data_IF_154176971477
#
_entry.id   IF_154176971477
#
_cell.length_a   1.000
_cell.length_b   1.000
_cell.length_c   1.000
_cell.angle_alpha   90.00
_cell.angle_beta   90.00
_cell.angle_gamma   90.00
#
_symmetry.space_group_name_H-M   'P 1'
#
loop_
_entity.id
_entity.type
_entity.pdbx_description
1 polymer ?
#
# COMPACT_ATOMS: atom_id res chain seq x y z
N UNK A 1 -26.62 4.82 -13.02
CA UNK A 1 -25.95 3.88 -12.59
C UNK A 1 -25.12 4.85 -12.66
N UNK A 2 -24.48 4.72 -13.95
CA UNK A 2 -22.99 5.38 -14.62
C UNK A 2 -22.51 6.56 -14.29
N UNK A 3 -23.80 7.76 -13.80
CA UNK A 3 -23.19 9.16 -13.60
C UNK A 3 -22.75 8.51 -11.76
N UNK A 4 -23.12 7.66 -11.13
CA UNK A 4 -22.70 7.93 -9.90
C UNK A 4 -21.58 7.45 -9.63
N UNK A 5 -21.15 6.47 -10.45
CA UNK A 5 -19.83 5.64 -10.45
C UNK A 5 -18.70 6.95 -10.77
N UNK A 6 -18.88 7.48 -11.98
CA UNK A 6 -18.27 8.85 -12.19
C UNK A 6 -18.33 10.12 -11.44
N UNK A 7 -19.48 10.32 -10.51
CA UNK A 7 -19.33 11.17 -9.18
C UNK A 7 -17.93 10.55 -8.34
N UNK A 8 -18.41 9.22 -8.45
CA UNK A 8 -17.65 8.73 -6.73
C UNK A 8 -16.12 8.74 -7.27
N UNK A 9 -15.84 8.85 -8.80
CA UNK A 9 -14.20 8.46 -9.40
C UNK A 9 -13.96 9.90 -8.76
N UNK A 10 -15.18 11.29 -9.32
CA UNK A 10 -14.54 12.48 -9.15
C UNK A 10 -14.11 12.59 -7.82
N UNK A 11 -15.06 12.44 -7.05
CA UNK A 11 -14.98 12.93 -5.70
C UNK A 11 -14.12 12.16 -4.67
N UNK A 12 -13.57 11.18 -5.23
CA UNK A 12 -12.44 10.36 -4.43
C UNK A 12 -11.00 11.22 -4.99
N UNK A 13 -10.86 10.86 -6.31
CA UNK A 13 -9.98 12.09 -7.15
C UNK A 13 -9.48 13.23 -6.20
N UNK A 14 -10.66 14.06 -6.24
CA UNK A 14 -10.53 15.67 -5.46
C UNK A 14 -10.42 14.86 -4.20
N UNK A 15 -10.62 14.43 -3.58
CA UNK A 15 -10.37 14.36 -1.93
C UNK A 15 -8.57 13.89 -1.77
N UNK A 16 -8.30 13.08 -2.71
CA UNK A 16 -6.65 12.43 -2.33
C UNK A 16 -6.16 13.56 -2.87
N UNK A 17 -6.48 14.65 -3.77
CA UNK A 17 -5.56 15.62 -4.57
C UNK A 17 -5.52 16.50 -3.10
N UNK A 18 -6.69 16.88 -2.31
CA UNK A 18 -6.67 17.53 -1.37
C UNK A 18 -5.94 17.47 -0.37
N UNK A 19 -5.99 15.98 0.17
CA UNK A 19 -5.25 15.18 1.31
C UNK A 19 -3.80 15.15 0.52
N UNK A 20 -3.40 14.98 -0.47
CA UNK A 20 -1.45 15.00 -1.04
C UNK A 20 -1.45 16.48 -1.04
N UNK A 21 -2.39 17.28 -1.09
CA UNK A 21 -1.65 18.83 -1.27
C UNK A 21 -1.77 18.96 0.24
N UNK A 22 -2.27 18.59 1.49
CA UNK A 22 -2.29 18.54 2.56
C UNK A 22 -0.77 18.45 3.00
N UNK A 23 -0.18 16.52 2.77
CA UNK A 23 0.78 15.98 3.00
C UNK A 23 1.90 16.73 2.40
N UNK A 24 1.67 17.48 1.19
CA UNK A 24 3.11 18.57 0.68
C UNK A 24 3.02 19.73 2.01
N UNK A 25 2.27 20.13 1.92
CA UNK A 25 2.39 21.39 3.24
C UNK A 25 2.96 21.08 4.32
N UNK A 26 2.90 19.77 5.02
CA UNK A 26 3.27 19.19 6.28
C UNK A 26 5.04 18.52 5.60
N UNK A 27 5.29 18.08 4.55
CA UNK A 27 6.57 17.18 4.44
C UNK A 27 7.32 18.97 4.23
N UNK A 28 7.01 20.14 3.24
CA UNK A 28 7.39 21.35 3.41
C UNK A 28 7.84 21.65 4.90
N UNK A 29 6.64 22.05 5.03
CA UNK A 29 6.69 22.91 6.80
C UNK A 29 7.95 21.99 8.22
N UNK A 30 7.71 20.21 7.69
CA UNK A 30 8.69 19.72 9.10
C UNK A 30 9.68 18.97 7.89
N UNK A 31 10.43 19.60 6.49
CA UNK A 31 11.09 18.90 6.47
C UNK A 31 11.48 17.29 5.97
N UNK A 32 10.71 16.49 6.53
CA UNK A 32 10.72 15.32 6.51
C UNK A 32 9.53 14.46 5.62
N UNK A 33 10.10 13.66 4.49
CA UNK A 33 9.31 13.56 3.67
C UNK A 33 8.59 11.77 3.93
N UNK A 34 9.01 11.41 5.00
CA UNK A 34 8.45 9.97 5.64
C UNK A 34 6.57 10.02 5.65
N UNK A 35 6.54 11.49 6.33
CA UNK A 35 4.98 12.46 6.32
C UNK A 35 4.04 11.76 5.22
N UNK A 36 4.56 11.82 4.29
CA UNK A 36 4.08 11.87 2.78
C UNK A 36 3.31 10.15 3.06
N UNK A 37 4.44 9.52 2.79
CA UNK A 37 3.64 8.24 2.99
C UNK A 37 2.54 8.03 4.23
N UNK A 38 2.88 8.56 5.17
CA UNK A 38 1.97 7.98 6.18
C UNK A 38 0.83 8.87 6.10
N UNK A 39 0.65 10.07 5.55
CA UNK A 39 -0.30 10.41 5.13
C UNK A 39 -1.02 10.05 3.82
N UNK A 40 -0.67 9.73 3.16
CA UNK A 40 -1.31 9.17 1.95
C UNK A 40 -1.76 8.05 2.43
N UNK A 41 -1.39 6.38 3.53
CA UNK A 41 -2.03 5.66 3.95
C UNK A 41 -3.28 5.86 4.34
N UNK A 42 -3.47 7.24 5.56
CA UNK A 42 -4.53 7.37 6.27
C UNK A 42 -5.36 8.24 5.26
N UNK A 43 -5.50 9.12 4.02
CA UNK A 43 -6.17 9.39 3.29
C UNK A 43 -6.61 8.32 2.17
N UNK A 44 -5.61 7.13 1.80
CA UNK A 44 -6.60 6.18 0.90
C UNK A 44 -7.34 5.03 2.02
N UNK A 45 -7.23 5.30 2.84
CA UNK A 45 -8.15 4.46 4.09
C UNK A 45 -9.22 5.41 4.70
N UNK A 46 -9.50 6.76 5.06
CA UNK A 46 -10.41 7.57 5.13
C UNK A 46 -11.39 7.58 3.85
N UNK A 47 -10.81 7.67 2.78
CA UNK A 47 -11.58 8.12 1.73
C UNK A 47 -12.11 6.86 1.05
N UNK A 48 -11.44 5.37 1.34
CA UNK A 48 -11.95 4.55 1.15
C UNK A 48 -13.01 3.63 1.89
N UNK A 49 -12.94 4.36 3.34
CA UNK A 49 -14.07 3.89 3.92
C UNK A 49 -15.81 5.15 3.55
N UNK A 50 -15.30 6.31 3.42
CA UNK A 50 -15.87 7.31 3.53
C UNK A 50 -17.12 6.85 1.66
N UNK A 51 -16.13 6.44 0.81
CA UNK A 51 -16.80 5.99 -0.06
C UNK A 51 -17.58 4.36 -0.02
N UNK A 52 -17.27 3.62 0.64
CA UNK A 52 -17.82 2.80 1.27
C UNK A 52 -19.36 2.76 1.68
N UNK A 53 -19.10 4.33 2.81
CA UNK A 53 -19.99 4.26 3.63
C UNK A 53 -21.30 5.40 2.39
N UNK A 54 -21.25 5.46 1.36
CA UNK A 54 -21.31 6.38 0.68
C UNK A 54 -22.92 6.06 -0.01
N UNK A 55 -23.98 7.33 0.55
CA UNK A 55 -25.61 6.66 0.27
C UNK A 55 -25.82 6.50 -0.74
N UNK A 56 -26.09 5.62 -1.68
CA UNK A 56 -26.18 5.52 -2.55
C UNK A 56 -28.23 4.97 -3.19
N UNK A 57 -28.19 4.47 -1.71
CA UNK A 57 -29.29 3.51 -2.05
C UNK A 57 -29.62 2.76 -0.66
N UNK A 58 -30.54 2.47 -0.12
CA UNK A 58 -31.35 1.30 0.81
C UNK A 58 -30.38 0.28 0.67
N UNK A 59 -29.29 0.21 0.16
CA UNK A 59 -27.93 -0.85 0.34
C UNK A 59 -27.48 -1.10 1.63
N UNK A 60 -27.39 -2.83 1.56
CA UNK A 60 -26.89 -3.52 2.92
C UNK A 60 -25.88 -2.62 4.21
N UNK A 61 -26.65 -1.69 5.00
CA UNK A 61 -25.49 -1.08 5.38
C UNK A 61 -24.29 -1.57 6.21
N UNK A 62 -24.24 -3.39 7.23
CA UNK A 62 -23.57 -4.39 7.25
C UNK A 62 -22.90 -4.30 6.60
N UNK A 63 -22.70 -4.49 5.20
CA UNK A 63 -21.19 -5.02 3.96
C UNK A 63 -20.83 -3.12 4.17
N UNK A 64 -21.87 -2.51 3.81
CA UNK A 64 -20.46 -0.96 4.36
C UNK A 64 -19.85 -0.85 4.58
N UNK A 65 -20.27 -0.92 6.14
CA UNK A 65 -19.49 -1.25 7.41
C UNK A 65 -18.30 -1.62 7.29
N UNK A 66 -18.40 -3.26 6.99
CA UNK A 66 -17.84 -4.24 6.89
C UNK A 66 -16.31 -3.83 6.09
N UNK A 67 -17.09 -3.55 4.75
CA UNK A 67 -15.79 -3.20 4.36
C UNK A 67 -14.70 -1.77 4.51
N UNK A 68 -16.06 -0.71 5.16
CA UNK A 68 -15.05 0.38 5.53
C UNK A 68 -14.17 -0.20 6.65
N UNK A 69 -14.73 -0.78 7.56
CA UNK A 69 -14.09 -1.21 8.34
C UNK A 69 -12.46 -2.01 8.01
N UNK A 70 -12.48 -3.03 7.14
CA UNK A 70 -11.66 -3.85 6.34
C UNK A 70 -10.14 -3.08 6.11
N UNK A 71 -11.19 -1.08 5.36
CA UNK A 71 -9.71 -0.50 4.73
C UNK A 71 -8.97 0.26 5.65
N UNK A 72 -10.20 0.85 7.11
CA UNK A 72 -9.46 1.39 7.88
C UNK A 72 -8.08 0.53 9.08
N UNK A 73 -8.51 -1.01 8.88
CA UNK A 73 -7.92 -1.70 9.52
C UNK A 73 -6.62 -1.76 9.39
N UNK A 74 -6.43 -1.74 7.67
CA UNK A 74 -4.55 -1.35 6.77
C UNK A 74 -4.61 0.12 6.87
N UNK A 75 -5.35 0.79 6.49
CA UNK A 75 -5.13 2.43 6.73
C UNK A 75 -4.39 2.28 7.91
N UNK A 76 -5.01 2.15 9.68
CA UNK A 76 -4.27 2.20 10.79
C UNK A 76 -2.92 1.90 10.85
N UNK A 77 -2.65 0.82 10.35
CA UNK A 77 -2.01 -0.38 10.86
C UNK A 77 -0.30 0.64 10.15
N UNK A 78 -1.15 0.37 8.49
CA UNK A 78 0.07 0.97 7.57
C UNK A 78 0.69 2.24 8.06
N UNK A 79 -0.52 3.16 8.26
CA UNK A 79 0.13 4.40 8.32
C UNK A 79 0.53 4.91 10.04
N UNK A 80 0.18 4.08 10.92
CA UNK A 80 0.61 3.97 12.10
C UNK A 80 2.23 3.77 12.26
N UNK A 81 2.26 2.42 11.26
CA UNK A 81 3.73 2.10 11.26
C UNK A 81 4.50 3.09 10.59
N UNK A 82 4.27 3.68 9.52
CA UNK A 82 4.99 4.82 8.77
C UNK A 82 5.21 5.92 9.66
N UNK A 83 4.22 6.56 10.17
CA UNK A 83 4.43 7.87 10.97
C UNK A 83 4.74 7.82 12.51
N UNK A 84 5.48 6.80 13.03
CA UNK A 84 6.00 6.65 13.70
C UNK A 84 7.62 6.63 13.54
N UNK A 85 7.81 5.77 12.29
CA UNK A 85 9.46 5.99 11.96
C UNK A 85 9.50 7.69 11.24
N UNK A 86 8.78 8.30 10.57
CA UNK A 86 8.50 9.51 10.04
C UNK A 86 9.12 10.44 11.51
N UNK A 87 7.84 10.39 12.72
CA UNK A 87 8.41 11.21 13.73
C UNK A 87 9.32 10.43 14.55
N UNK A 88 10.11 9.48 14.51
CA UNK A 88 11.70 9.01 14.87
C UNK A 88 12.56 9.77 14.03
N UNK A 89 12.11 10.57 13.25
CA UNK A 89 13.62 11.17 12.21
C UNK A 89 13.78 10.97 11.12
N UNK A 90 13.38 9.39 11.01
CA UNK A 90 13.99 8.71 10.20
C UNK A 90 12.99 9.22 8.53
N UNK A 91 14.20 9.92 7.96
CA UNK A 91 13.26 10.18 6.49
C UNK A 91 13.95 9.71 5.42
N UNK A 92 12.74 9.49 4.58
CA UNK A 92 13.15 8.25 3.35
C UNK A 92 14.01 8.75 1.79
N UNK A 93 15.12 8.05 2.10
CA UNK A 93 16.18 8.31 1.16
C UNK A 93 15.92 8.73 -0.12
N UNK A 94 14.81 8.19 -0.87
CA UNK A 94 14.31 8.64 -2.07
C UNK A 94 13.50 10.02 -2.28
N UNK A 95 13.18 10.88 -1.22
CA UNK A 95 12.79 11.70 -1.56
C UNK A 95 13.78 13.13 -1.37
N UNK A 96 14.80 12.61 0.32
CA UNK A 96 16.39 13.03 -0.27
C UNK A 96 17.13 13.51 -1.35
N UNK A 97 16.93 12.51 -2.75
CA UNK A 97 17.63 12.58 -3.16
C UNK A 97 17.00 12.98 -4.25
N UNK A 98 15.15 13.14 -4.58
CA UNK A 98 14.74 14.23 -5.19
C UNK A 98 14.79 15.33 -4.78
N UNK A 99 14.94 15.69 -3.48
CA UNK A 99 15.36 17.20 -3.49
C UNK A 99 16.46 17.61 -3.57
N UNK A 100 17.63 16.84 -3.88
CA UNK A 100 18.88 17.28 -3.81
C UNK A 100 19.17 17.38 -5.84
N UNK A 101 18.61 16.27 -6.59
CA UNK A 101 18.17 16.56 -7.81
C UNK A 101 17.66 17.87 -8.71
N UNK A 102 16.26 17.76 -7.78
CA UNK A 102 15.28 19.10 -8.16
C UNK A 102 15.87 20.83 -8.02
N UNK A 103 16.36 20.63 -6.73
CA UNK A 103 17.23 21.65 -6.43
C UNK A 103 16.09 22.88 -6.14
N UNK A 104 16.38 24.30 -6.45
CA UNK A 104 15.49 25.17 -6.07
C UNK A 104 14.00 25.07 -6.88
N UNK A 105 13.49 23.62 -7.42
CA UNK A 105 12.50 23.77 -8.12
C UNK A 105 11.56 22.48 -7.37
N UNK A 106 12.33 22.05 -6.38
CA UNK A 106 12.74 21.14 -5.19
C UNK A 106 10.79 21.01 -5.01
N UNK A 107 10.34 21.93 -4.51
CA UNK A 107 9.29 22.19 -3.66
C UNK A 107 8.08 22.03 -4.81
N UNK A 108 7.94 22.21 -6.01
CA UNK A 108 6.78 22.51 -7.18
C UNK A 108 6.80 21.46 -7.78
N UNK A 109 7.92 20.63 -7.72
CA UNK A 109 8.22 19.18 -9.03
C UNK A 109 7.59 18.12 -7.94
N UNK A 110 7.82 18.52 -6.27
CA UNK A 110 7.31 17.55 -4.96
C UNK A 110 5.47 17.69 -5.24
N UNK A 111 5.49 18.95 -5.39
CA UNK A 111 3.79 19.02 -5.65
C UNK A 111 3.18 18.60 -6.24
N UNK A 112 3.63 18.79 -7.74
CA UNK A 112 3.41 17.89 -8.93
C UNK A 112 3.31 16.43 -8.65
N UNK A 113 4.26 15.75 -8.26
CA UNK A 113 4.35 14.32 -7.96
C UNK A 113 3.96 13.68 -6.93
N UNK A 114 3.44 14.68 -5.67
CA UNK A 114 2.38 13.78 -5.03
C UNK A 114 0.73 14.16 -5.66
N UNK A 115 0.50 15.14 -6.85
CA UNK A 115 -0.51 14.93 -7.25
C UNK A 115 -0.73 13.94 -8.21
N UNK A 116 0.52 13.48 -8.81
CA UNK A 116 -0.06 12.40 -9.56
C UNK A 116 0.36 10.88 -9.02
N UNK A 117 1.11 10.83 -7.49
CA UNK A 117 0.48 9.92 -6.71
C UNK A 117 -1.29 9.98 -6.21
N UNK A 118 -1.93 10.51 -5.62
CA UNK A 118 -2.94 10.71 -5.71
C UNK A 118 -3.72 10.30 -6.65
N UNK A 119 -3.53 10.54 -7.96
CA UNK A 119 -4.25 10.03 -9.59
C UNK A 119 -4.00 8.95 -9.18
N UNK A 120 -3.07 8.08 -9.40
CA UNK A 120 -2.75 6.64 -9.41
C UNK A 120 -3.14 6.03 -8.31
N UNK A 121 -3.80 6.49 -6.95
CA UNK A 121 -4.47 6.01 -5.94
C UNK A 121 -5.25 6.03 -6.22
N UNK A 122 -6.40 6.47 -6.98
CA UNK A 122 -7.65 6.25 -7.25
C UNK A 122 -8.57 4.99 -7.28
N UNK A 123 -8.37 4.06 -8.09
CA UNK A 123 -8.46 2.65 -8.74
C UNK A 123 -8.63 2.03 -7.06
N UNK A 124 -7.88 2.60 -5.78
CA UNK A 124 -7.71 2.13 -4.66
C UNK A 124 -8.67 2.28 -3.65
N UNK A 125 -9.33 3.57 -3.32
CA UNK A 125 -10.40 3.80 -2.67
C UNK A 125 -11.65 3.16 -3.66
N UNK A 126 -11.83 3.32 -4.95
CA UNK A 126 -12.82 2.92 -6.38
C UNK A 126 -12.81 1.93 -5.53
N UNK A 127 -12.01 0.58 -5.80
CA UNK A 127 -12.28 -0.79 -5.61
C UNK A 127 -13.34 -0.94 -4.40
N UNK A 128 -12.88 -0.45 -3.33
CA UNK A 128 -13.71 -0.36 -1.63
C UNK A 128 -15.03 0.28 -1.84
N UNK A 129 -15.21 1.71 -2.92
CA UNK A 129 -16.42 1.45 -3.22
C UNK A 129 -16.74 0.46 -3.84
N UNK A 130 -16.71 -0.29 -4.76
CA UNK A 130 -17.22 -1.21 -5.39
C UNK A 130 -17.60 -2.59 -4.65
N UNK A 131 -16.28 -2.66 -3.92
CA UNK A 131 -16.68 -3.87 -2.73
C UNK A 131 -18.22 -3.55 -1.99
N UNK A 132 -17.88 -2.62 -1.10
CA UNK A 132 -19.29 -2.27 -0.29
C UNK A 132 -20.98 -2.23 -1.17
N UNK A 133 -20.86 -1.52 -2.15
CA UNK A 133 -21.90 -1.62 -2.80
C UNK A 133 -22.01 -2.58 -3.89
N UNK A 134 -21.34 -3.87 -3.69
CA UNK A 134 -21.57 -5.24 -4.77
C UNK A 134 -23.35 -5.71 -4.18
N UNK A 135 -23.70 -5.62 -5.41
CA UNK A 135 -25.25 -6.29 -5.19
C UNK A 135 -25.49 -7.64 -4.32
N UNK A 136 -26.27 -7.68 -3.56
CA UNK A 136 -26.52 -8.98 -2.70
C UNK A 136 -27.79 -8.48 -1.66
N UNK A 137 -28.57 -9.84 -1.56
CA UNK A 137 -29.72 -9.24 -0.10
C UNK A 137 -28.72 -9.76 1.49
N UNK A 138 -27.99 -9.82 1.10
CA UNK A 138 -27.23 -10.38 2.63
C UNK A 138 -25.27 -10.82 2.35
N UNK A 139 -24.68 -10.72 3.51
CA UNK A 139 -23.52 -11.05 3.22
C UNK A 139 -23.53 -12.29 2.48
N UNK A 140 -21.98 -12.33 1.93
CA UNK A 140 -21.67 -13.82 0.74
C UNK A 140 -20.54 -14.51 1.52
N UNK A 141 -20.65 -15.52 1.16
CA UNK A 141 -19.21 -16.25 1.12
C UNK A 141 -17.84 -15.79 0.82
N UNK A 142 -18.15 -14.41 -0.22
CA UNK A 142 -16.93 -13.73 -0.56
C UNK A 142 -16.79 -12.39 0.25
N UNK A 143 -17.69 -12.04 1.61
CA UNK A 143 -17.65 -11.11 2.11
C UNK A 143 -16.97 -11.53 3.38
N UNK A 144 -16.55 -13.13 3.57
CA UNK A 144 -15.95 -13.64 4.78
C UNK A 144 -14.34 -14.16 4.63
N UNK A 145 -14.66 -14.29 2.70
CA UNK A 145 -13.37 -14.53 2.36
C UNK A 145 -12.72 -13.51 2.20
N UNK A 146 -13.18 -12.29 1.73
CA UNK A 146 -12.34 -10.78 2.12
C UNK A 146 -11.55 -10.40 3.25
N UNK A 147 -12.81 -10.61 4.57
CA UNK A 147 -11.91 -10.39 6.15
C UNK A 147 -10.98 -11.47 6.32
N UNK A 148 -10.52 -12.66 5.65
CA UNK A 148 -9.90 -13.58 5.99
C UNK A 148 -8.57 -13.04 5.36
N UNK A 149 -8.73 -12.69 3.87
CA UNK A 149 -7.58 -11.82 3.34
C UNK A 149 -6.94 -11.12 4.00
N UNK A 150 -7.62 -9.87 4.17
CA UNK A 150 -7.13 -8.63 5.11
C UNK A 150 -6.83 -9.33 6.29
N UNK A 151 -7.32 -10.03 7.02
CA UNK A 151 -6.38 -10.48 8.43
C UNK A 151 -4.83 -10.88 7.97
N UNK A 152 -4.95 -11.94 7.50
CA UNK A 152 -3.84 -12.95 6.99
C UNK A 152 -2.46 -11.73 6.26
N UNK A 153 -3.08 -10.88 5.38
CA UNK A 153 -2.04 -9.79 4.91
C UNK A 153 -1.75 -8.70 6.05
N UNK A 154 -2.43 -8.42 6.93
CA UNK A 154 -2.06 -7.51 8.11
C UNK A 154 -1.49 -8.21 9.06
N UNK A 155 -1.52 -9.60 9.59
CA UNK A 155 -0.60 -10.30 10.40
C UNK A 155 0.25 -10.91 9.31
N UNK A 156 0.30 -11.11 8.20
CA UNK A 156 1.53 -11.07 7.91
C UNK A 156 2.83 -10.44 7.46
N UNK A 157 2.22 -9.01 7.11
CA UNK A 157 2.85 -7.78 7.29
C UNK A 157 3.25 -7.20 8.60
N UNK A 158 2.56 -7.34 9.59
CA UNK A 158 3.72 -7.26 10.89
C UNK A 158 4.36 -8.22 11.23
N UNK A 159 4.47 -9.63 10.91
CA UNK A 159 5.07 -10.74 11.01
C UNK A 159 6.87 -10.43 10.56
N UNK A 160 6.69 -9.60 9.29
CA UNK A 160 7.73 -9.31 7.75
C UNK A 160 8.38 -8.38 8.76
N UNK A 161 7.41 -7.19 9.33
CA UNK A 161 8.71 -6.35 10.19
C UNK A 161 8.94 -6.39 11.18
N UNK A 162 8.55 -6.99 12.13
CA UNK A 162 8.68 -7.31 13.55
C UNK A 162 9.89 -8.46 13.19
N UNK A 163 10.29 -9.48 12.26
CA UNK A 163 11.24 -9.63 11.70
C UNK A 163 12.23 -9.08 11.16
N UNK A 164 12.10 -8.03 10.81
CA UNK A 164 13.07 -6.81 9.83
C UNK A 164 13.64 -6.40 11.29
N UNK A 165 12.72 -6.04 11.86
CA UNK A 165 12.46 -4.83 13.04
C UNK A 165 13.87 -5.80 14.06
N UNK A 166 13.84 -6.80 13.99
CA UNK A 166 14.21 -7.54 15.34
C UNK A 166 15.83 -8.17 14.94
N UNK A 167 16.06 -8.18 13.41
CA UNK A 167 17.17 -8.44 13.01
C UNK A 167 18.03 -6.88 13.13
N UNK A 168 17.66 -5.73 12.71
CA UNK A 168 18.29 -5.08 12.71
C UNK A 168 18.48 -3.91 14.25
N UNK A 169 18.27 -4.63 15.05
CA UNK A 169 18.24 -4.37 16.02
C UNK A 169 19.59 -5.02 17.07
N UNK A 170 19.59 -6.58 16.45
CA UNK A 170 20.99 -7.05 17.13
C UNK A 170 21.95 -6.49 16.18
N UNK A 171 23.49 -5.61 16.88
CA UNK A 171 24.45 -5.16 16.65
C UNK A 171 25.02 -6.35 15.82
N UNK A 172 25.06 -7.41 16.56
CA UNK A 172 25.46 -8.63 15.43
C UNK A 172 25.14 -8.92 14.15
N UNK A 173 24.40 -8.12 13.75
CA UNK A 173 23.89 -8.09 12.51
C UNK A 173 24.00 -6.83 11.38
N UNK A 174 25.02 -5.94 12.07
CA UNK A 174 25.48 -4.47 11.33
C UNK A 174 26.09 -5.32 10.14
N UNK A 175 26.22 -4.21 8.67
CA UNK A 175 26.62 -4.52 7.39
C UNK A 175 25.65 -6.02 6.91
N UNK A 176 24.83 -6.81 7.85
CA UNK A 176 24.34 -7.94 6.72
C UNK A 176 23.05 -7.84 6.03
N UNK A 177 22.32 -8.62 5.80
CA UNK A 177 21.10 -8.57 4.82
C UNK A 177 20.24 -9.89 5.62
N UNK A 178 19.17 -9.34 5.68
CA UNK A 178 17.79 -10.34 6.28
C UNK A 178 17.46 -10.99 5.31
N UNK A 179 17.85 -12.19 5.93
CA UNK A 179 17.15 -13.64 5.56
C UNK A 179 16.60 -14.73 6.31
N UNK A 180 15.58 -14.44 7.22
CA UNK A 180 15.25 -15.02 8.69
C UNK A 180 13.62 -15.14 8.15
N UNK A 181 13.45 -16.23 8.59
CA UNK A 181 11.75 -16.09 8.58
C UNK A 181 11.30 -16.01 7.17
N UNK A 182 10.24 -14.81 6.71
CA UNK A 182 9.58 -14.98 5.88
C UNK A 182 10.32 -13.90 5.29
N UNK A 183 11.39 -13.28 5.28
CA UNK A 183 12.51 -12.61 4.23
C UNK A 183 13.22 -13.85 3.80
N UNK A 184 13.41 -15.01 4.18
CA UNK A 184 13.66 -16.36 2.91
C UNK A 184 13.20 -16.45 1.89
N UNK A 185 11.96 -16.67 1.98
CA UNK A 185 10.84 -16.92 0.87
C UNK A 185 10.78 -15.80 -0.30
N UNK A 186 10.61 -14.46 0.36
CA UNK A 186 10.61 -13.37 -0.46
C UNK A 186 11.75 -12.40 -0.02
N UNK A 187 12.21 -11.50 -1.11
CA UNK A 187 12.96 -10.24 -0.62
C UNK A 187 12.13 -8.90 0.01
N UNK A 188 10.84 -9.11 -0.39
CA UNK A 188 10.00 -8.25 0.53
C UNK A 188 8.76 -8.95 0.52
N UNK A 189 8.66 -9.70 1.55
CA UNK A 189 7.40 -10.51 1.83
C UNK A 189 6.34 -9.28 2.32
N UNK A 190 6.80 -8.28 3.38
CA UNK A 190 5.54 -7.06 3.81
C UNK A 190 5.19 -6.81 2.44
N UNK A 191 5.82 -6.24 1.05
CA UNK A 191 5.13 -5.75 0.22
C UNK A 191 3.97 -6.98 -0.86
N UNK A 192 4.68 -8.16 -0.58
CA UNK A 192 3.58 -9.11 -0.79
C UNK A 192 2.31 -9.01 -0.16
N UNK A 193 2.20 -9.18 0.99
CA UNK A 193 0.96 -9.08 2.39
C UNK A 193 0.65 -7.84 2.07
N UNK A 194 0.91 -6.46 1.85
CA UNK A 194 0.43 -5.61 1.47
C UNK A 194 -0.57 -5.22 0.17
N UNK A 195 0.16 -5.96 -0.74
CA UNK A 195 -0.53 -6.59 -1.99
C UNK A 195 -1.67 -7.44 -1.86
N UNK A 196 -1.46 -8.67 -0.90
CA UNK A 196 -2.72 -9.80 -1.32
C UNK A 196 -3.98 -8.91 -0.73
N UNK A 197 -3.47 -8.35 0.72
CA UNK A 197 -4.76 -7.29 1.16
C UNK A 197 -5.66 -7.08 0.54
N UNK A 198 -4.81 -6.10 -0.98
CA UNK A 198 -5.42 -5.65 -2.05
C UNK A 198 -6.70 -6.30 -2.65
N UNK A 199 -6.28 -7.99 -2.67
CA UNK A 199 -6.92 -8.92 -3.21
C UNK A 199 -8.28 -9.05 -2.65
N UNK A 200 -8.76 -8.84 -1.45
CA UNK A 200 -10.16 -8.77 -0.58
C UNK A 200 -11.13 -8.03 -1.63
N UNK A 201 -10.96 -6.86 -1.86
CA UNK A 201 -12.03 -6.45 -2.23
C UNK A 201 -12.27 -6.62 -3.75
N UNK A 202 -12.04 -7.44 -4.65
CA UNK A 202 -12.28 -8.02 -5.92
C UNK A 202 -12.95 -8.93 -5.64
N UNK A 203 -12.47 -10.05 -4.45
CA UNK A 203 -13.14 -10.89 -3.94
C UNK A 203 -15.03 -10.89 -3.24
N UNK A 204 -15.13 -9.70 -2.72
CA UNK A 204 -16.07 -8.61 -2.61
C UNK A 204 -16.86 -8.29 -3.46
N UNK A 205 -16.09 -7.50 -4.58
CA UNK A 205 -16.74 -6.84 -5.69
C UNK A 205 -17.62 -7.95 -6.49
N UNK A 206 -16.81 -8.98 -7.02
CA UNK A 206 -17.11 -9.38 -8.12
C UNK A 206 -18.58 -9.77 -8.00
N UNK A 207 -19.34 -10.03 -8.73
CA UNK A 207 -20.95 -10.24 -8.68
C UNK A 207 -21.40 -10.46 -10.05
N UNK A 208 -22.26 -11.80 -10.34
CA UNK A 208 -22.78 -12.04 -11.38
C UNK A 208 -23.86 -10.79 -11.95
N UNK A 209 -23.59 -10.20 -12.96
CA UNK A 209 -24.88 -8.78 -13.20
C UNK A 209 -24.05 -7.54 -12.79
N UNK A 210 -23.13 -7.30 -12.09
CA UNK A 210 -22.25 -6.29 -11.41
C UNK A 210 -21.09 -5.90 -12.57
N UNK A 211 -21.41 -5.48 -13.82
CA UNK A 211 -20.24 -5.18 -14.52
C UNK A 211 -19.19 -4.23 -13.84
N UNK A 212 -19.59 -2.65 -13.24
CA UNK A 212 -18.50 -2.65 -12.79
C UNK A 212 -17.62 -3.18 -11.68
N UNK A 213 -18.36 -3.99 -10.83
CA UNK A 213 -17.36 -5.17 -10.01
C UNK A 213 -15.60 -5.52 -10.37
N UNK A 214 -15.64 -5.54 -11.80
CA UNK A 214 -14.30 -5.76 -12.52
C UNK A 214 -13.31 -5.08 -12.69
N UNK A 215 -13.94 -3.37 -12.05
CA UNK A 215 -13.02 -2.58 -12.23
C UNK A 215 -12.00 -2.53 -10.75
N UNK A 216 -12.66 -3.45 -10.06
CA UNK A 216 -11.79 -3.18 -8.40
C UNK A 216 -10.59 -4.48 -9.05
N UNK A 217 -10.64 -5.02 -9.77
CA UNK A 217 -9.08 -5.64 -10.14
C UNK A 217 -8.31 -4.70 -10.38
N UNK A 218 -8.52 -3.57 -10.94
CA UNK A 218 -7.40 -2.45 -10.91
C UNK A 218 -6.48 -2.07 -9.66
N UNK A 219 -6.92 -2.21 -7.80
CA UNK A 219 -6.65 -2.19 -7.45
C UNK A 219 -5.26 -3.12 -6.66
N UNK A 220 -5.41 -4.37 -6.46
CA UNK A 220 -4.29 -5.16 -7.06
C UNK A 220 -3.56 -4.73 -7.90
N UNK A 221 -3.82 -4.89 -9.36
CA UNK A 221 -3.32 -4.60 -10.11
C UNK A 221 -1.97 -3.21 -10.23
N UNK A 222 -2.79 -1.71 -9.69
CA UNK A 222 -1.83 -1.11 -9.54
C UNK A 222 -0.61 -1.19 -8.34
N UNK A 223 -1.73 -1.91 -7.09
CA UNK A 223 -0.40 -1.80 -6.01
C UNK A 223 0.40 -2.72 -6.52
N UNK A 224 0.74 -3.98 -7.34
CA UNK A 224 1.50 -4.59 -7.36
C UNK A 224 2.29 -3.69 -8.48
N UNK A 225 1.75 -3.04 -9.45
CA UNK A 225 2.82 -2.49 -10.03
C UNK A 225 3.79 -1.17 -9.73
N UNK A 226 3.10 -0.70 -9.04
CA UNK A 226 3.93 0.57 -7.83
C UNK A 226 5.16 -0.21 -7.17
N UNK A 227 4.52 -1.65 -6.12
CA UNK A 227 5.67 -2.28 -5.58
C UNK A 227 6.59 -2.90 -6.02
N UNK A 228 6.43 -3.48 -7.39
CA UNK A 228 7.18 -4.15 -7.79
C UNK A 228 8.37 -3.18 -9.31
N UNK A 229 7.64 -2.05 -9.77
CA UNK A 229 8.02 -1.78 -10.75
C UNK A 229 8.52 -0.33 -10.81
N UNK A 230 7.69 0.64 -9.54
CA UNK A 230 8.24 1.79 -9.54
C UNK A 230 8.64 1.96 -8.28
N UNK A 231 7.50 2.66 -6.93
CA UNK A 231 8.25 3.32 -6.07
C UNK A 231 9.09 2.12 -4.56
N UNK A 232 8.33 1.02 -5.00
CA UNK A 232 8.92 0.09 -3.75
C UNK A 232 9.89 -1.17 -3.87
N UNK A 233 10.08 -1.85 -4.98
CA UNK A 233 11.42 -2.82 -4.98
C UNK A 233 12.18 -2.16 -5.81
N UNK A 234 12.50 -1.02 -6.94
CA UNK A 234 13.31 -1.10 -7.60
C UNK A 234 14.73 -0.15 -6.71
N UNK A 235 13.78 1.23 -6.07
CA UNK A 235 14.82 2.14 -5.25
C UNK A 235 15.55 1.62 -4.05
N UNK A 236 14.60 0.40 -3.33
CA UNK A 236 15.12 -0.44 -1.98
C UNK A 236 16.14 -1.12 -2.41
N UNK A 237 16.40 -1.80 -3.58
CA UNK A 237 17.07 -2.56 -3.97
C UNK A 237 18.41 -2.24 -4.55
N UNK A 238 17.92 -1.14 -5.37
CA UNK A 238 19.59 -0.42 -5.42
C UNK A 238 20.34 0.78 -4.11
N UNK A 239 19.68 1.12 -3.38
CA UNK A 239 19.96 1.19 -2.11
C UNK A 239 20.77 0.10 -1.34
N UNK A 240 20.41 -1.20 -1.16
CA UNK A 240 20.77 -2.14 -0.56
C UNK A 240 21.85 -2.82 -1.08
N UNK A 241 22.42 -2.48 -2.40
CA UNK A 241 23.44 -2.84 -3.58
C UNK A 241 24.54 -1.82 -3.36
N UNK A 242 23.81 -0.58 -3.26
CA UNK A 242 25.23 0.00 -2.67
C UNK A 242 25.79 -0.25 -1.50
N UNK A 243 25.06 -0.23 -0.25
CA UNK A 243 25.22 -0.58 1.15
C UNK A 243 25.74 -1.64 1.20
N UNK A 244 25.72 -2.90 0.77
CA UNK A 244 25.92 -4.24 0.95
C UNK A 244 26.38 -5.21 0.02
N UNK A 245 26.47 -4.61 -1.49
CA UNK A 245 27.11 -5.11 -2.38
C UNK A 245 26.90 -6.32 -2.43
N UNK A 246 28.39 -7.25 -2.20
CA UNK A 246 28.39 -9.09 -2.80
C UNK A 246 27.56 -9.72 -1.81
N UNK A 247 27.25 -9.40 -0.93
CA UNK A 247 25.98 -10.01 0.01
C UNK A 247 24.87 -10.06 -0.28
N UNK A 248 24.52 -8.66 -1.22
CA UNK A 248 23.15 -8.61 -1.22
C UNK A 248 22.57 -9.24 -2.75
N UNK A 249 23.60 -9.09 -3.37
CA UNK A 249 23.27 -10.05 -4.94
C UNK A 249 23.22 -11.50 -4.56
N UNK A 250 24.01 -12.28 -3.69
CA UNK A 250 23.97 -13.85 -3.35
C UNK A 250 22.60 -13.75 -2.75
N UNK A 251 22.16 -12.63 -1.98
CA UNK A 251 20.29 -12.68 -1.50
C UNK A 251 19.41 -12.89 -2.74
N UNK A 252 20.08 -12.01 -3.68
CA UNK A 252 18.97 -11.48 -5.03
C UNK A 252 18.85 -13.18 -5.65
N UNK A 253 20.22 -13.46 -5.81
CA UNK A 253 20.68 -14.82 -6.95
C UNK A 253 18.81 -15.93 -6.44
N UNK A 254 19.14 -16.25 -4.93
CA UNK A 254 18.72 -17.05 -4.46
C UNK A 254 17.51 -16.94 -3.98
N UNK A 255 16.94 -16.01 -3.49
CA UNK A 255 15.47 -15.23 -2.82
C UNK A 255 14.19 -14.46 -3.68
N UNK A 256 13.70 -14.83 -4.27
CA UNK A 256 12.38 -14.30 -5.04
C UNK A 256 12.14 -12.82 -4.54
N UNK A 257 11.91 -12.04 -5.36
CA UNK A 257 11.77 -10.96 -5.15
C UNK A 257 10.97 -10.28 -4.64
N UNK A 258 9.69 -10.87 -5.10
CA UNK A 258 7.83 -10.87 -4.53
C UNK A 258 7.43 -11.51 -3.80
N UNK A 259 6.74 -12.86 -4.71
CA UNK A 259 5.91 -14.00 -4.37
C UNK A 259 7.01 -15.16 -3.40
N UNK A 260 6.31 -15.55 -2.23
CA UNK A 260 6.93 -16.42 -1.32
C UNK A 260 7.57 -17.59 -1.84
N UNK A 261 8.50 -17.12 -2.58
CA UNK A 261 8.86 -19.02 -3.41
C UNK A 261 9.93 -19.90 -2.31
N UNK A 262 10.30 -21.01 -2.13
CA UNK A 262 11.52 -21.78 -1.94
C UNK A 262 12.96 -21.54 -2.10
N UNK A 263 13.77 -20.81 -1.14
CA UNK A 263 15.17 -20.59 -2.04
C UNK A 263 15.31 -21.21 -3.54
N UNK A 264 15.92 -21.12 -4.24
CA UNK A 264 17.37 -21.48 -4.98
C UNK A 264 18.15 -22.46 -4.17
N UNK A 265 18.72 -23.52 -4.67
CA UNK A 265 19.63 -23.94 -4.09
C UNK A 265 20.73 -23.13 -4.70
N UNK A 266 22.09 -22.82 -4.03
CA UNK A 266 23.17 -22.35 -4.71
C UNK A 266 23.79 -23.41 -5.38
N UNK A 267 24.59 -23.21 -6.53
CA UNK A 267 25.29 -23.62 -7.54
C UNK A 267 26.22 -23.20 -6.96
N UNK A 268 26.87 -24.47 -6.35
CA UNK A 268 28.08 -24.94 -5.48
C UNK A 268 29.62 -24.76 -6.60
#
# INVERSE_FOLDING_TARGET
MIILYVQAIGCIALALCLLMGLAWVVQQRTGNSGWVDAIWSYATGLVGAAAALWPLDDGLPTRRVLVAALVLVWSVRLGTHIARRSAAGIDDPRYANYAREWGAAAPRRMFFFLQSQALVSVPLPFAVFLAAHAPAPGLRLQDYIGIVIILVAVAGEAMADRQLRRFKLRPSNAGRVCDIGLWRWSRHPNYFFEWLGWLAYPVIALSPGYAWGWASLAAPAIMYWILVHVTGIPPLEEQMLQSRGELYRQYQARTSAFFPWPPRQAQR
#
